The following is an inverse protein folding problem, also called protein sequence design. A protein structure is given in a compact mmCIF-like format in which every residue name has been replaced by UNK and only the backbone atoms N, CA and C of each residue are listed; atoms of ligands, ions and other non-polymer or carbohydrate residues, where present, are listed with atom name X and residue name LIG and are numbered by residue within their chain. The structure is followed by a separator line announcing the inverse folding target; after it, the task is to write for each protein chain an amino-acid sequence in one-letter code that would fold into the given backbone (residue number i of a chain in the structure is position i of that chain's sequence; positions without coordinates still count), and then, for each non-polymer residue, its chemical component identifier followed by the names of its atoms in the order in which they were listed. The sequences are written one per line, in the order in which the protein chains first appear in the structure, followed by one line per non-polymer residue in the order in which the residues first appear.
data_IF_285365336101
#
_entry.id   IF_285365336101
#
_cell.length_a   1.000
_cell.length_b   1.000
_cell.length_c   1.000
_cell.angle_alpha   90.00
_cell.angle_beta   90.00
_cell.angle_gamma   90.00
#
_symmetry.space_group_name_H-M   'P 1'
#
loop_
_entity.id
_entity.type
_entity.pdbx_description
1 polymer ?
#
# COMPACT_ATOMS: atom_id res chain seq x y z
N UNK A 1 -0.45 8.86 32.80
CA UNK A 1 -0.09 9.59 31.42
C UNK A 1 -1.83 8.88 31.00
N UNK A 2 -2.34 9.88 29.88
CA UNK A 2 -4.11 9.72 29.68
C UNK A 2 -4.37 9.17 28.22
N UNK A 3 -4.71 7.61 28.44
CA UNK A 3 -4.62 6.36 27.45
C UNK A 3 -5.77 7.65 26.01
N UNK A 4 -6.35 8.36 26.13
CA UNK A 4 -7.01 9.40 25.13
C UNK A 4 -5.52 10.02 24.39
N UNK A 5 -4.43 10.52 24.69
CA UNK A 5 -3.71 10.72 24.27
C UNK A 5 -2.72 9.84 23.49
N UNK A 6 -2.55 9.22 23.84
CA UNK A 6 -1.64 7.90 23.52
C UNK A 6 -2.51 7.53 22.22
N UNK A 7 -3.87 7.13 22.41
CA UNK A 7 -4.68 6.66 21.04
C UNK A 7 -4.59 8.20 20.14
N UNK A 8 -5.08 9.22 20.24
CA UNK A 8 -5.05 10.24 19.39
C UNK A 8 -3.87 10.68 18.89
N UNK A 9 -2.57 10.17 19.56
CA UNK A 9 -1.22 10.46 18.92
C UNK A 9 -1.32 8.90 17.72
N UNK A 10 -1.66 7.78 18.04
CA UNK A 10 -1.46 6.75 16.95
C UNK A 10 -2.32 7.12 15.95
N UNK A 11 -3.46 7.44 16.06
CA UNK A 11 -4.55 8.03 14.64
C UNK A 11 -4.05 8.97 14.04
N UNK A 12 -3.38 9.91 14.56
CA UNK A 12 -2.55 11.03 14.11
C UNK A 12 -1.41 10.43 13.44
N UNK A 13 -0.34 9.38 13.92
CA UNK A 13 0.40 9.03 13.08
C UNK A 13 -0.01 7.99 12.09
N UNK A 14 -0.92 7.34 12.39
CA UNK A 14 -1.88 6.41 11.32
C UNK A 14 -2.35 7.63 9.40
N UNK A 15 -2.79 8.45 10.25
CA UNK A 15 -2.99 9.50 9.31
C UNK A 15 -2.00 10.38 8.81
N UNK A 16 -0.63 11.26 9.41
CA UNK A 16 0.11 11.79 8.62
C UNK A 16 1.57 11.00 8.71
N UNK A 17 1.56 10.27 8.91
CA UNK A 17 2.96 9.19 8.97
C UNK A 17 3.76 9.70 9.82
N UNK A 18 3.50 10.79 11.08
CA UNK A 18 4.55 11.08 12.05
C UNK A 18 3.38 11.38 13.04
N UNK A 19 3.71 10.87 14.17
CA UNK A 19 2.91 11.29 15.53
C UNK A 19 2.88 12.56 15.99
N UNK A 20 2.31 13.49 16.58
CA UNK A 20 2.65 14.85 17.19
C UNK A 20 3.85 14.64 18.52
N UNK A 21 3.79 13.44 19.23
CA UNK A 21 4.61 12.74 19.64
C UNK A 21 5.25 11.72 18.73
N UNK A 22 6.62 11.72 18.34
CA UNK A 22 7.27 10.84 17.34
C UNK A 22 7.57 9.37 18.22
N UNK A 23 7.81 9.33 19.59
CA UNK A 23 8.24 8.16 20.12
C UNK A 23 6.61 8.04 20.60
N UNK A 24 6.20 7.17 19.74
CA UNK A 24 5.04 6.68 20.23
C UNK A 24 4.51 5.62 20.77
N UNK A 25 5.60 4.54 21.28
CA UNK A 25 5.87 3.84 22.55
C UNK A 25 6.21 4.39 23.89
N UNK A 26 6.33 5.40 23.97
CA UNK A 26 7.15 6.36 25.41
C UNK A 26 6.16 7.87 25.12
N UNK A 27 5.14 7.85 26.13
CA UNK A 27 4.79 8.97 26.67
C UNK A 27 5.03 9.83 28.15
N UNK A 28 6.21 8.69 28.58
CA UNK A 28 7.13 8.74 29.43
C UNK A 28 7.84 10.24 29.51
N UNK A 29 8.68 10.49 30.72
CA UNK A 29 9.66 11.56 31.14
C UNK A 29 10.78 10.81 30.09
N UNK A 30 10.77 10.15 29.33
CA UNK A 30 12.19 9.73 28.08
C UNK A 30 11.76 9.84 27.60
N UNK A 31 10.31 10.34 26.60
CA UNK A 31 9.76 10.38 25.16
C UNK A 31 10.13 11.55 24.62
N UNK A 32 10.24 12.26 23.20
CA UNK A 32 9.40 13.30 22.93
C UNK A 32 8.69 14.42 23.56
N UNK A 33 9.21 15.31 23.18
CA UNK A 33 7.89 16.40 23.72
C UNK A 33 6.85 16.58 22.61
N UNK A 34 5.53 16.48 22.74
CA UNK A 34 4.25 16.66 21.39
C UNK A 34 5.24 17.66 20.96
N UNK A 35 5.09 18.19 19.50
CA UNK A 35 5.15 19.19 18.80
C UNK A 35 4.42 20.36 18.70
N UNK A 36 2.92 19.77 19.26
CA UNK A 36 1.78 20.47 19.69
C UNK A 36 0.89 19.93 20.88
N UNK A 37 1.44 20.50 21.87
CA UNK A 37 0.57 19.71 23.21
C UNK A 37 -0.91 20.32 22.85
N UNK A 38 -1.63 21.06 22.85
CA UNK A 38 -2.96 21.97 23.43
C UNK A 38 -3.47 21.02 22.17
N UNK A 39 -2.79 21.10 20.67
CA UNK A 39 -3.42 20.15 19.68
C UNK A 39 -3.78 18.47 19.99
N UNK A 40 -2.67 18.15 20.89
CA UNK A 40 -3.10 16.57 21.19
C UNK A 40 -3.76 16.34 22.38
N UNK A 41 -4.29 17.64 23.24
CA UNK A 41 -5.16 17.37 24.29
C UNK A 41 -6.37 18.08 23.36
N UNK A 42 -6.48 18.80 22.71
CA UNK A 42 -8.18 19.07 21.89
C UNK A 42 -8.46 17.29 21.33
N UNK A 43 -7.51 16.92 20.88
CA UNK A 43 -8.05 15.98 19.81
C UNK A 43 -8.53 14.50 20.39
N UNK A 44 -7.29 14.59 21.86
CA UNK A 44 -7.88 13.37 23.10
C UNK A 44 -9.04 13.86 23.45
N UNK A 45 -9.66 14.99 24.62
CA UNK A 45 -10.72 15.55 24.45
C UNK A 45 -11.76 15.54 23.65
N UNK A 46 -11.84 15.60 22.13
CA UNK A 46 -12.40 14.81 20.88
C UNK A 46 -13.03 13.44 21.23
N UNK A 47 -11.62 12.48 21.07
CA UNK A 47 -11.72 11.41 21.17
C UNK A 47 -12.70 10.63 22.08
N UNK A 48 -12.44 11.08 22.99
CA UNK A 48 -12.96 10.78 24.86
C UNK A 48 -14.64 11.39 24.40
N UNK A 49 -15.36 12.44 24.22
CA UNK A 49 -16.22 13.20 24.02
C UNK A 49 -17.03 12.43 22.66
N UNK A 50 -16.56 11.64 21.91
CA UNK A 50 -16.89 11.11 20.34
C UNK A 50 -16.98 9.61 20.92
N UNK A 51 -17.10 9.17 22.07
CA UNK A 51 -17.51 7.57 22.44
C UNK A 51 -16.21 6.79 21.87
N UNK A 52 -15.01 7.35 22.09
CA UNK A 52 -13.81 6.51 21.49
C UNK A 52 -13.39 6.43 20.34
N UNK A 53 -14.78 6.36 19.28
CA UNK A 53 -14.78 6.12 17.93
C UNK A 53 -13.73 6.44 16.82
N UNK A 54 -12.69 5.30 16.53
CA UNK A 54 -11.65 5.57 15.77
C UNK A 54 -12.27 6.47 14.68
N UNK A 55 -13.03 5.58 14.34
CA UNK A 55 -13.68 6.33 12.31
C UNK A 55 -13.86 7.36 12.62
N UNK A 56 -14.62 7.93 12.98
CA UNK A 56 -15.07 9.42 13.60
C UNK A 56 -14.20 10.13 13.76
N UNK A 57 -13.16 9.98 14.03
CA UNK A 57 -11.47 10.93 14.35
C UNK A 57 -10.91 10.62 13.47
N UNK A 58 -10.44 9.34 12.29
CA UNK A 58 -9.91 9.47 11.00
C UNK A 58 -10.61 10.86 10.18
N UNK A 59 -11.88 10.57 10.06
CA UNK A 59 -12.85 11.50 10.05
C UNK A 59 -12.59 12.76 9.44
N UNK A 60 -12.59 13.09 10.77
CA UNK A 60 -12.33 14.46 11.33
C UNK A 60 -11.10 14.89 11.21
N UNK A 61 -10.04 13.96 10.95
CA UNK A 61 -8.63 14.52 10.40
C UNK A 61 -8.67 14.35 8.62
N UNK A 62 -9.29 13.86 8.23
CA UNK A 62 -9.09 13.87 7.00
C UNK A 62 -10.06 14.91 6.39
N UNK A 63 -10.75 15.43 6.71
CA UNK A 63 -11.38 16.50 6.56
C UNK A 63 -10.88 18.03 6.65
N UNK A 64 -9.53 18.21 7.53
CA UNK A 64 -8.80 19.24 8.08
C UNK A 64 -8.10 19.59 7.01
N UNK A 65 -8.31 21.08 6.93
CA UNK A 65 -6.99 21.48 5.80
C UNK A 65 -5.28 20.64 5.81
N UNK A 66 -5.05 20.64 7.15
CA UNK A 66 -3.65 19.70 7.06
C UNK A 66 -3.98 18.66 5.81
N UNK A 67 -4.52 17.75 5.95
CA UNK A 67 -5.01 16.99 5.40
C UNK A 67 -5.03 17.08 3.73
N UNK A 68 -5.52 17.86 3.43
CA UNK A 68 -5.86 18.11 1.80
C UNK A 68 -4.88 19.39 1.69
N UNK A 69 -3.80 19.48 2.16
CA UNK A 69 -2.32 20.22 1.77
C UNK A 69 -1.93 19.64 0.47
N UNK A 70 -1.43 20.46 -0.89
CA UNK A 70 -0.52 19.67 -1.73
C UNK A 70 0.79 19.53 -0.78
N UNK A 71 1.27 17.97 -1.73
CA UNK A 71 2.47 17.48 -0.99
C UNK A 71 3.87 18.32 -1.44
N UNK A 72 3.79 19.37 -2.30
CA UNK A 72 4.89 20.38 -2.40
C UNK A 72 5.32 20.99 -0.89
N UNK A 73 6.74 20.65 -0.76
CA UNK A 73 7.28 21.60 0.26
C UNK A 73 7.96 22.79 -0.60
N UNK A 74 7.40 23.92 0.41
CA UNK A 74 7.91 24.82 -0.17
C UNK A 74 9.53 25.10 0.19
N UNK A 75 10.18 26.44 -0.37
CA UNK A 75 11.87 25.75 0.14
C UNK A 75 12.09 26.70 1.36
N UNK A 76 11.49 27.74 1.73
CA UNK A 76 11.42 28.06 3.31
C UNK A 76 11.01 27.01 4.11
N UNK A 77 9.56 26.54 4.02
CA UNK A 77 9.35 25.52 5.01
C UNK A 77 10.37 24.03 5.20
N UNK A 78 11.10 24.15 4.08
CA UNK A 78 12.15 22.98 4.50
C UNK A 78 13.25 23.35 4.70
N UNK A 79 13.73 24.73 4.55
CA UNK A 79 14.79 25.20 5.64
C UNK A 79 14.73 24.98 7.36
N UNK A 80 13.13 25.51 7.57
CA UNK A 80 12.60 25.85 8.82
C UNK A 80 12.38 24.87 9.73
N UNK A 81 11.39 23.88 8.89
CA UNK A 81 11.19 22.14 9.56
C UNK A 81 11.33 21.38 8.37
N UNK A 82 12.46 20.64 8.62
CA UNK A 82 13.11 19.80 7.22
C UNK A 82 12.46 18.43 7.55
N UNK A 83 11.55 18.21 9.15
CA UNK A 83 11.21 17.25 9.17
C UNK A 83 9.71 16.98 9.16
N UNK A 84 9.53 18.36 8.28
CA UNK A 84 7.77 18.92 8.62
C UNK A 84 6.75 18.19 9.60
N UNK A 85 7.33 18.63 10.68
CA UNK A 85 6.73 18.45 12.17
C UNK A 85 5.41 19.01 12.15
N UNK A 86 5.32 20.28 11.92
CA UNK A 86 4.54 21.49 11.55
C UNK A 86 3.35 21.47 10.65
N UNK A 87 3.54 20.14 9.77
CA UNK A 87 2.86 19.86 8.74
C UNK A 87 2.17 21.13 7.82
N UNK A 88 3.66 21.68 7.09
CA UNK A 88 3.43 22.49 6.27
C UNK A 88 2.90 22.62 4.97
N UNK A 89 2.80 20.64 4.62
CA UNK A 89 2.84 20.24 3.16
C UNK A 89 2.41 18.79 3.81
N UNK A 90 1.19 17.75 2.80
CA UNK A 90 1.40 16.91 3.13
C UNK A 90 2.22 15.63 3.10
N UNK A 91 3.10 14.93 3.68
CA UNK A 91 4.01 14.16 3.73
C UNK A 91 3.78 12.62 2.63
N UNK A 92 4.77 12.98 1.47
CA UNK A 92 4.53 11.67 0.73
C UNK A 92 4.88 10.16 1.66
N UNK A 93 3.68 9.32 1.66
CA UNK A 93 3.80 8.15 2.38
C UNK A 93 3.47 6.96 1.46
N UNK A 94 4.93 5.93 2.08
CA UNK A 94 4.84 4.69 1.54
C UNK A 94 3.71 3.66 1.58
N UNK A 95 2.98 2.82 0.86
CA UNK A 95 2.14 1.82 1.71
C UNK A 95 2.62 0.74 2.33
N UNK A 96 2.21 0.12 3.28
CA UNK A 96 2.33 -0.66 3.96
C UNK A 96 2.30 -2.22 3.14
N UNK A 97 3.15 -2.98 3.41
CA UNK A 97 3.60 -4.60 2.74
C UNK A 97 1.56 -5.11 2.50
N UNK A 98 0.82 -4.97 3.42
CA UNK A 98 -0.28 -6.08 3.59
C UNK A 98 -1.39 -5.15 2.38
N UNK A 99 -1.31 -3.26 2.49
CA UNK A 99 -1.90 -2.35 1.61
C UNK A 99 -1.32 -2.52 0.50
N UNK A 100 -0.10 -2.67 0.04
CA UNK A 100 0.47 -3.50 -1.49
C UNK A 100 -0.51 -4.74 -1.84
N UNK A 101 0.09 -5.53 -0.85
CA UNK A 101 -0.35 -6.81 -1.86
C UNK A 101 -2.34 -6.87 -1.46
N UNK A 102 -2.89 -6.23 -0.69
CA UNK A 102 -4.30 -6.29 -1.04
C UNK A 102 -5.03 -5.12 -1.96
N UNK A 103 -4.15 -4.29 -2.33
CA UNK A 103 -4.46 -3.67 -3.68
C UNK A 103 -3.62 -4.33 -5.20
N UNK A 104 -2.67 -5.06 -5.71
CA UNK A 104 -2.78 -5.75 -6.23
C UNK A 104 -3.78 -7.33 -6.37
N UNK A 105 -4.19 -7.51 -5.03
CA UNK A 105 -5.24 -8.56 -5.23
C UNK A 105 -6.85 -7.67 -5.21
N UNK A 106 -6.58 -6.57 -5.33
CA UNK A 106 -8.07 -5.93 -6.04
C UNK A 106 -8.35 -5.35 -7.34
N UNK A 107 -6.84 -5.03 -7.72
CA UNK A 107 -7.06 -4.21 -9.17
C UNK A 107 -6.93 -5.67 -10.13
N UNK A 108 -6.13 -6.81 -10.04
CA UNK A 108 -6.25 -8.05 -10.90
C UNK A 108 -8.37 -8.99 -10.08
N UNK A 109 -8.71 -8.42 -8.87
CA UNK A 109 -10.07 -8.43 -8.89
C UNK A 109 -10.03 -10.09 -8.04
N UNK A 110 -9.11 -10.50 -7.96
CA UNK A 110 -9.09 -11.54 -6.69
C UNK A 110 -9.35 -11.48 -5.32
N UNK A 111 -9.26 -10.34 -5.35
CA UNK A 111 -9.68 -9.65 -2.99
C UNK A 111 -10.97 -10.15 -3.35
N UNK A 112 -10.91 -11.29 -2.02
CA UNK A 112 -11.98 -11.46 -1.22
C UNK A 112 -11.96 -10.35 -0.19
N UNK A 113 -13.54 -10.10 0.11
CA UNK A 113 -13.57 -8.88 0.70
C UNK A 113 -14.50 -9.64 2.09
N UNK A 114 -14.64 -11.42 1.86
CA UNK A 114 -15.59 -11.55 3.06
C UNK A 114 -14.91 -11.38 4.31
N UNK A 115 -15.80 -11.14 5.13
CA UNK A 115 -15.72 -10.68 6.68
C UNK A 115 -15.79 -11.82 7.54
N UNK A 116 -14.52 -12.06 8.72
CA UNK A 116 -14.32 -12.85 9.62
C UNK A 116 -13.65 -14.30 8.74
N UNK A 117 -14.25 -15.31 9.77
CA UNK A 117 -13.66 -17.10 9.51
C UNK A 117 -12.47 -17.15 9.65
N UNK A 118 -11.63 -18.58 9.06
CA UNK A 118 -10.76 -18.76 9.82
C UNK A 118 -9.34 -18.15 8.90
N UNK A 119 -8.18 -18.23 9.42
CA UNK A 119 -6.72 -18.02 8.98
C UNK A 119 -6.68 -18.51 7.47
N UNK A 120 -6.04 -17.99 6.57
CA UNK A 120 -5.28 -18.45 5.58
C UNK A 120 -3.89 -19.13 5.53
N UNK A 121 -3.25 -19.86 5.49
CA UNK A 121 -1.78 -20.18 5.51
C UNK A 121 -0.98 -19.81 4.66
N UNK A 122 0.50 -18.82 5.11
CA UNK A 122 0.68 -18.03 4.14
C UNK A 122 1.57 -19.16 3.02
N UNK A 123 1.91 -18.89 1.74
CA UNK A 123 2.51 -19.35 0.81
C UNK A 123 3.71 -20.17 1.18
N UNK A 124 4.39 -20.82 1.29
CA UNK A 124 5.58 -21.72 1.48
C UNK A 124 6.12 -22.68 -0.13
N UNK A 125 7.15 -22.79 0.04
CA UNK A 125 7.70 -23.48 -0.95
C UNK A 125 7.76 -25.06 -0.36
N UNK A 126 8.10 -25.25 1.46
CA UNK A 126 7.60 -26.87 1.39
C UNK A 126 7.87 -26.50 3.00
N UNK A 127 6.13 -27.48 3.54
CA UNK A 127 5.55 -27.37 4.67
C UNK A 127 6.74 -28.33 5.62
N UNK A 128 6.67 -27.65 6.98
CA UNK A 128 7.42 -27.84 7.61
C UNK A 128 6.45 -28.69 9.28
N UNK A 129 6.18 -29.77 9.37
CA UNK A 129 4.99 -30.41 10.33
C UNK A 129 5.88 -30.44 11.66
N UNK A 130 6.58 -30.85 11.57
CA UNK A 130 7.04 -30.60 13.10
C UNK A 130 6.91 -29.29 13.50
N UNK A 131 7.12 -28.20 13.15
CA UNK A 131 7.16 -26.53 13.29
C UNK A 131 5.44 -26.09 13.22
N UNK A 132 4.42 -26.96 12.82
CA UNK A 132 3.16 -26.90 12.52
C UNK A 132 3.26 -25.40 11.20
N UNK A 133 4.10 -25.30 10.60
CA UNK A 133 4.09 -24.61 9.11
C UNK A 133 3.58 -25.19 7.96
N UNK A 134 2.63 -25.09 7.72
CA UNK A 134 1.83 -25.70 6.80
C UNK A 134 1.83 -24.76 5.63
N UNK A 135 2.04 -25.41 4.56
CA UNK A 135 1.58 -24.34 2.94
C UNK A 135 0.49 -24.12 3.12
N UNK A 136 0.35 -22.82 2.30
CA UNK A 136 -1.29 -21.99 1.84
C UNK A 136 -0.79 -21.66 0.05
N UNK A 137 -1.76 -21.23 -0.08
CA UNK A 137 -1.18 -20.68 -1.80
C UNK A 137 -0.81 -19.66 -2.44
N UNK A 138 -0.36 -19.10 -3.08
CA UNK A 138 0.42 -18.38 -3.53
C UNK A 138 -0.18 -16.52 -3.00
N UNK A 139 -1.49 -17.00 -4.09
CA UNK A 139 -2.31 -15.70 -3.58
C UNK A 139 -2.97 -15.89 -2.07
N UNK A 140 -2.75 -16.44 -1.23
CA UNK A 140 -3.65 -16.46 -0.02
C UNK A 140 -5.34 -17.10 -0.33
N UNK A 141 -5.96 -17.54 -1.48
CA UNK A 141 -7.20 -17.41 -1.77
C UNK A 141 -7.80 -16.38 -1.99
N UNK A 142 -6.90 -15.40 -2.01
CA UNK A 142 -7.31 -13.83 -2.43
C UNK A 142 -7.94 -13.48 -1.30
N UNK A 143 -7.29 -13.96 0.06
CA UNK A 143 -8.27 -13.17 0.96
C UNK A 143 -6.91 -12.21 1.52
N UNK A 144 -7.83 -10.93 1.96
CA UNK A 144 -6.72 -9.37 3.05
C UNK A 144 -5.93 -10.05 3.50
N UNK A 145 -4.70 -9.27 3.31
CA UNK A 145 -3.59 -9.90 4.18
C UNK A 145 -4.01 -9.78 5.60
N UNK A 146 -4.73 -9.52 6.58
CA UNK A 146 -5.03 -9.52 7.59
C UNK A 146 -5.66 -11.10 7.96
N UNK A 147 -6.68 -11.55 6.96
CA UNK A 147 -6.17 -13.00 7.28
C UNK A 147 -5.58 -14.06 7.11
N UNK A 148 -3.77 -13.79 6.39
CA UNK A 148 -2.95 -14.04 6.57
C UNK A 148 -2.44 -14.97 7.77
N UNK A 149 -1.71 -15.83 8.04
CA UNK A 149 -1.53 -16.44 9.59
C UNK A 149 -0.05 -15.84 9.46
N UNK A 150 -0.12 -15.38 11.44
CA UNK A 150 0.98 -14.85 11.64
C UNK A 150 1.54 -16.03 12.35
N UNK A 151 2.72 -16.10 11.93
CA UNK A 151 3.49 -17.20 13.09
C UNK A 151 4.98 -16.61 13.51
N UNK A 152 5.25 -16.87 14.63
CA UNK A 152 6.75 -16.48 15.40
C UNK A 152 7.96 -17.21 14.80
N UNK A 153 8.18 -17.89 14.03
CA UNK A 153 9.19 -19.09 13.12
C UNK A 153 9.04 -18.21 11.30
N UNK A 154 8.07 -18.26 10.87
CA UNK A 154 8.40 -18.21 9.06
C UNK A 154 7.00 -17.78 8.90
N UNK A 155 7.23 -16.12 8.38
CA UNK A 155 6.12 -15.92 8.17
C UNK A 155 5.61 -15.64 6.59
N UNK A 156 5.15 -14.48 6.14
CA UNK A 156 4.93 -14.31 4.38
C UNK A 156 6.38 -13.93 4.24
N UNK A 157 6.77 -14.62 2.76
CA UNK A 157 8.25 -13.42 2.64
C UNK A 157 7.44 -12.33 2.02
N UNK A 158 6.72 -11.91 1.23
CA UNK A 158 6.57 -11.12 0.46
C UNK A 158 5.92 -9.95 1.37
N UNK A 159 5.37 -10.28 2.48
CA UNK A 159 4.71 -9.20 3.30
C UNK A 159 5.96 -8.36 4.09
N UNK A 160 7.16 -9.85 4.52
CA UNK A 160 8.18 -9.46 5.48
C UNK A 160 9.19 -8.65 4.91
N UNK A 161 9.33 -8.58 3.47
CA UNK A 161 10.31 -8.03 2.05
C UNK A 161 9.43 -6.48 2.28
N UNK A 162 8.33 -6.31 2.73
CA UNK A 162 7.46 -4.79 2.81
C UNK A 162 7.34 -4.29 3.97
N UNK A 163 8.74 -4.81 4.79
CA UNK A 163 8.55 -4.30 6.77
C UNK A 163 7.14 -4.78 7.57
N UNK A 164 7.08 -5.82 7.04
CA UNK A 164 5.91 -6.33 7.85
C UNK A 164 6.86 -6.88 9.58
N UNK A 165 5.92 -6.23 10.56
CA UNK A 165 6.64 -6.00 11.60
C UNK A 165 6.74 -7.67 12.42
N UNK A 166 8.05 -7.67 12.66
CA UNK A 166 8.73 -9.42 13.60
C UNK A 166 7.27 -9.36 15.22
N UNK A 167 6.38 -10.26 14.78
CA UNK A 167 5.71 -10.84 15.55
C UNK A 167 6.45 -11.52 17.04
N UNK A 168 7.99 -11.11 17.54
CA UNK A 168 8.29 -11.28 18.24
C UNK A 168 8.71 -10.09 19.43
N UNK A 169 8.30 -9.17 18.26
CA UNK A 169 9.13 -7.67 19.77
C UNK A 169 7.44 -7.06 19.27
N UNK A 170 7.58 -5.73 20.33
CA UNK A 170 6.33 -4.71 20.46
C UNK A 170 7.03 -3.70 19.43
N UNK A 171 6.15 -3.38 18.18
CA UNK A 171 6.68 -2.36 17.76
C UNK A 171 5.63 -1.57 17.55
N UNK A 172 5.68 -0.38 18.10
CA UNK A 172 4.57 1.05 17.99
C UNK A 172 4.80 1.98 16.86
N UNK A 173 6.00 2.08 16.23
CA UNK A 173 6.10 2.20 14.90
C UNK A 173 6.30 1.21 13.75
N UNK A 174 6.09 1.11 12.58
CA UNK A 174 6.27 0.29 11.77
C UNK A 174 7.56 1.00 10.42
N UNK A 175 8.35 0.57 10.51
CA UNK A 175 9.22 0.97 9.45
C UNK A 175 8.82 0.90 8.49
N UNK A 176 9.30 2.40 7.50
CA UNK A 176 9.04 2.38 6.09
C UNK A 176 10.35 2.40 5.35
N UNK A 177 10.43 1.52 5.12
CA UNK A 177 12.17 1.51 4.26
C UNK A 177 11.86 1.77 2.33
N UNK A 178 12.68 2.02 2.05
CA UNK A 178 13.00 2.06 0.32
C UNK A 178 14.59 1.20 0.33
N UNK A 179 14.46 -0.14 0.14
CA UNK A 179 15.44 -1.04 -0.27
C UNK A 179 15.44 -1.85 -0.92
N UNK A 180 16.40 -2.13 -2.01
CA UNK A 180 16.64 -2.90 -3.70
C UNK A 180 15.92 -3.98 -3.47
N UNK A 181 15.56 -5.03 -2.43
CA UNK A 181 15.06 -5.77 -2.16
C UNK A 181 13.28 -6.00 -2.70
N UNK A 182 12.68 -4.73 -2.26
CA UNK A 182 11.54 -4.31 -2.17
C UNK A 182 10.89 -3.92 -3.74
N UNK A 183 11.97 -3.63 -4.45
CA UNK A 183 11.82 -3.36 -6.01
C UNK A 183 11.96 -4.70 -6.52
N UNK A 184 13.18 -5.18 -6.00
CA UNK A 184 13.05 -6.70 -6.45
C UNK A 184 11.75 -7.70 -6.32
N UNK A 185 11.12 -7.76 -5.35
CA UNK A 185 10.11 -8.31 -5.35
C UNK A 185 8.65 -8.11 -6.01
N UNK A 186 8.86 -6.55 -6.29
CA UNK A 186 7.81 -6.25 -7.13
C UNK A 186 8.20 -6.92 -9.11
N UNK A 187 9.16 -6.66 -8.81
CA UNK A 187 9.67 -7.18 -10.59
C UNK A 187 9.52 -8.93 -10.39
N UNK A 188 9.98 -9.63 -9.61
CA UNK A 188 10.31 -11.16 -9.57
C UNK A 188 9.58 -11.77 -9.02
N UNK A 189 8.32 -11.52 -7.53
CA UNK A 189 8.05 -12.38 -7.09
C UNK A 189 6.64 -12.91 -8.03
N UNK A 190 6.72 -14.78 -7.19
CA UNK A 190 5.72 -15.30 -8.29
C UNK A 190 4.13 -14.71 -8.15
N UNK A 191 3.91 -14.16 -6.93
CA UNK A 191 2.76 -13.49 -6.53
C UNK A 191 2.45 -12.32 -7.32
N UNK A 192 3.10 -11.45 -7.58
CA UNK A 192 3.08 -10.67 -8.40
C UNK A 192 2.67 -10.72 -9.99
N UNK A 193 3.40 -11.46 -10.56
CA UNK A 193 3.45 -12.07 -11.73
C UNK A 193 2.47 -12.63 -12.16
N UNK A 194 2.28 -13.94 -11.17
CA UNK A 194 0.25 -14.88 -11.16
C UNK A 194 -0.51 -13.39 -11.45
N UNK A 195 -0.75 -12.38 -10.20
CA UNK A 195 -1.71 -11.36 -10.25
C UNK A 195 -1.57 -10.67 -11.89
N UNK A 196 -0.62 -10.33 -12.18
CA UNK A 196 -0.38 -9.85 -13.59
C UNK A 196 -1.23 -10.58 -14.47
N UNK A 197 -1.07 -11.55 -14.66
CA UNK A 197 -1.16 -12.07 -15.53
C UNK A 197 -3.22 -12.73 -15.33
N UNK A 198 -3.49 -12.80 -14.29
CA UNK A 198 -5.24 -12.86 -14.24
C UNK A 198 -5.55 -11.71 -14.68
N UNK A 199 -4.78 -10.09 -13.86
CA UNK A 199 -5.69 -8.64 -14.64
C UNK A 199 -5.54 -8.95 -16.21
N UNK A 200 -4.68 -9.44 -16.70
CA UNK A 200 -4.14 -9.00 -17.88
C UNK A 200 -5.62 -10.27 -18.67
N UNK A 201 -5.46 -11.23 -17.95
CA UNK A 201 -6.72 -12.71 -18.71
C UNK A 201 -8.40 -11.67 -18.59
N UNK A 202 -8.14 -10.81 -17.64
CA UNK A 202 -9.68 -10.12 -17.42
C UNK A 202 -9.49 -9.00 -18.39
N UNK A 203 -8.45 -8.36 -18.13
CA UNK A 203 -8.77 -6.98 -19.42
C UNK A 203 -9.29 -7.69 -20.77
N UNK A 204 -8.66 -8.51 -20.96
CA UNK A 204 -8.70 -9.13 -22.34
C UNK A 204 -10.03 -9.48 -22.16
N UNK A 205 -11.14 -10.20 -21.39
CA UNK A 205 -12.07 -10.66 -21.33
C UNK A 205 -13.17 -9.46 -21.95
N UNK A 206 -12.90 -7.95 -21.09
CA UNK A 206 -13.79 -7.12 -21.34
C UNK A 206 -13.67 -6.28 -21.92
N UNK A 207 -12.70 -7.23 -23.17
CA UNK A 207 -12.75 -6.26 -24.43
C UNK A 207 -13.02 -4.82 -25.14
N UNK A 208 -12.06 -4.19 -24.56
CA UNK A 208 -11.99 -2.53 -24.85
C UNK A 208 -11.48 -2.58 -26.21
N UNK A 209 -12.03 -1.44 -26.64
CA UNK A 209 -12.11 -1.08 -28.39
C UNK A 209 -10.53 -0.71 -29.15
N UNK A 210 -9.80 -0.48 -28.42
CA UNK A 210 -8.14 0.05 -28.76
C UNK A 210 -7.23 -0.68 -27.13
N UNK A 211 -5.79 -0.29 -28.05
CA UNK A 211 -4.78 -0.29 -26.97
C UNK A 211 -4.86 0.94 -26.05
N UNK A 212 -5.46 1.92 -26.37
CA UNK A 212 -5.01 3.28 -25.66
C UNK A 212 -6.61 3.18 -24.76
N UNK A 213 -7.64 2.96 -25.16
CA UNK A 213 -8.79 3.05 -24.21
C UNK A 213 -8.36 1.66 -22.79
N UNK A 214 -8.16 0.80 -23.35
CA UNK A 214 -7.66 -0.43 -22.02
C UNK A 214 -6.46 0.13 -21.29
N UNK A 215 -5.78 0.92 -21.50
CA UNK A 215 -4.94 1.67 -20.72
C UNK A 215 -5.22 2.90 -19.89
N UNK A 216 -5.95 3.78 -20.28
CA UNK A 216 -6.82 4.55 -19.71
C UNK A 216 -7.52 3.38 -18.35
N UNK A 217 -8.38 2.79 -19.01
CA UNK A 217 -9.06 1.36 -18.41
C UNK A 217 -8.46 0.98 -16.92
N UNK A 218 -6.93 0.95 -17.19
CA UNK A 218 -6.07 -0.15 -16.35
C UNK A 218 -5.52 1.22 -15.19
N UNK A 219 -5.34 2.49 -15.79
CA UNK A 219 -5.03 3.29 -14.84
C UNK A 219 -6.35 3.68 -14.03
N UNK A 220 -7.58 4.00 -14.30
CA UNK A 220 -8.66 4.07 -13.60
C UNK A 220 -8.70 3.23 -12.45
N UNK A 221 -8.31 1.74 -12.54
CA UNK A 221 -8.37 0.67 -11.89
C UNK A 221 -7.23 0.73 -10.84
N UNK A 222 -6.09 1.06 -11.18
CA UNK A 222 -5.21 0.84 -10.81
C UNK A 222 -4.24 2.64 -9.73
N UNK A 223 -4.94 3.46 -10.47
CA UNK A 223 -4.11 4.76 -9.68
C UNK A 223 -5.64 5.67 -9.01
N UNK A 224 -6.59 5.06 -9.72
CA UNK A 224 -7.98 6.01 -9.35
C UNK A 224 -8.09 7.08 -10.02
N UNK A 225 -7.40 7.53 -11.45
CA UNK A 225 -7.31 8.50 -12.18
C UNK A 225 -7.06 7.94 -13.63
N UNK A 226 -7.38 9.04 -14.33
CA UNK A 226 -7.25 8.63 -15.55
C UNK A 226 -5.26 9.38 -16.45
N UNK A 227 -4.64 8.22 -17.24
CA UNK A 227 -3.94 8.94 -17.29
C UNK A 227 -3.59 10.54 -18.12
N UNK A 228 -2.26 11.35 -17.94
CA UNK A 228 -1.91 11.77 -18.37
C UNK A 228 -1.50 11.82 -20.30
N UNK A 229 -1.59 12.63 -20.71
CA UNK A 229 -1.18 12.39 -22.52
C UNK A 229 -0.13 11.57 -22.76
N UNK A 230 1.36 12.70 -22.02
CA UNK A 230 2.66 11.62 -22.37
C UNK A 230 2.47 10.15 -21.82
N UNK A 231 2.01 10.06 -20.60
CA UNK A 231 1.78 8.49 -19.91
C UNK A 231 0.88 7.80 -20.98
N UNK A 232 -0.30 8.36 -21.54
CA UNK A 232 -1.64 7.57 -22.32
C UNK A 232 -0.53 7.37 -23.41
N UNK A 233 0.76 8.13 -24.57
CA UNK A 233 1.35 7.99 -25.27
C UNK A 233 2.75 6.79 -24.74
N UNK A 234 3.50 7.00 -23.97
CA UNK A 234 3.90 6.23 -23.21
C UNK A 234 3.72 4.51 -23.03
N UNK A 235 2.52 4.44 -22.71
CA UNK A 235 1.69 3.20 -22.31
C UNK A 235 1.42 2.41 -23.54
N UNK A 236 0.98 3.57 -24.64
CA UNK A 236 0.32 2.47 -25.79
C UNK A 236 1.84 2.11 -26.85
N UNK A 237 2.87 2.85 -26.98
CA UNK A 237 4.48 2.65 -27.48
C UNK A 237 4.72 1.65 -26.86
N UNK A 238 4.90 1.34 -25.56
CA UNK A 238 4.76 0.03 -24.79
C UNK A 238 4.63 -1.04 -24.97
N UNK A 239 3.32 -0.61 -25.00
CA UNK A 239 1.97 -1.95 -25.92
C UNK A 239 2.83 -2.51 -27.05
N UNK A 240 3.14 -1.58 -28.37
CA UNK A 240 3.18 -1.77 -29.35
C UNK A 240 5.19 -2.72 -29.36
N UNK A 241 5.73 -2.01 -28.43
CA UNK A 241 7.51 -2.59 -28.06
C UNK A 241 7.20 -3.67 -27.53
N UNK A 242 6.37 -4.60 -26.51
CA UNK A 242 6.17 -5.80 -25.81
C UNK A 242 5.62 -6.71 -27.06
N UNK A 243 4.12 -6.13 -28.34
CA UNK A 243 4.07 -6.52 -28.93
C UNK A 243 5.17 -7.55 -29.75
N UNK A 244 5.86 -6.63 -30.28
CA UNK A 244 7.27 -6.87 -30.78
C UNK A 244 8.27 -7.55 -30.07
N UNK A 245 8.31 -7.25 -29.07
CA UNK A 245 9.41 -8.81 -28.46
C UNK A 245 8.94 -9.85 -28.01
N UNK A 246 7.49 -9.86 -27.84
CA UNK A 246 6.55 -11.44 -28.09
C UNK A 246 6.35 -12.24 -29.42
N UNK A 247 6.70 -11.27 -30.61
CA UNK A 247 6.18 -11.50 -32.14
C UNK A 247 4.76 -11.61 -31.87
N UNK A 248 4.27 -10.58 -31.26
CA UNK A 248 2.93 -10.58 -31.71
C UNK A 248 2.26 -9.47 -32.71
N UNK A 249 1.56 -10.13 -33.87
CA UNK A 249 1.08 -9.41 -35.14
C UNK A 249 0.24 -8.10 -34.54
N UNK A 250 -0.02 -7.49 -34.81
CA UNK A 250 -0.56 -5.79 -34.44
C UNK A 250 -2.00 -6.04 -34.24
N UNK A 251 -2.43 -7.00 -35.15
CA UNK A 251 -3.92 -7.00 -35.49
C UNK A 251 -4.53 -7.96 -34.26
N UNK A 252 -3.27 -8.74 -33.42
CA UNK A 252 -3.19 -9.89 -31.89
C UNK A 252 -3.47 -9.28 -31.01
N UNK A 253 -2.65 -7.93 -31.18
CA UNK A 253 -2.55 -7.57 -29.71
C UNK A 253 -3.33 -7.62 -28.36
N UNK A 254 -4.43 -6.78 -28.85
CA UNK A 254 -6.09 -6.97 -27.83
C UNK A 254 -6.36 -8.39 -27.66
N UNK A 255 -5.69 -9.68 -28.10
CA UNK A 255 -6.02 -10.96 -27.13
C UNK A 255 -4.75 -11.29 -27.01
N UNK A 256 -3.49 -11.17 -26.62
CA UNK A 256 -2.26 -11.83 -26.43
C UNK A 256 -2.30 -11.63 -25.17
N UNK A 257 -2.01 -12.52 -24.14
CA UNK A 257 -2.33 -12.57 -23.09
C UNK A 257 -0.81 -12.13 -22.08
N UNK A 258 0.21 -12.86 -23.05
CA UNK A 258 1.76 -12.01 -22.47
C UNK A 258 1.91 -10.92 -22.77
N UNK A 259 1.09 -9.70 -23.46
CA UNK A 259 1.62 -8.20 -23.61
C UNK A 259 0.70 -7.68 -22.21
N UNK A 260 -0.62 -8.08 -22.50
CA UNK A 260 -1.38 -7.60 -21.42
C UNK A 260 -0.52 -7.71 -19.88
N UNK A 261 0.12 -9.41 -19.64
CA UNK A 261 0.56 -9.54 -18.17
C UNK A 261 1.91 -8.72 -18.29
N UNK A 262 2.44 -8.12 -19.23
CA UNK A 262 4.12 -6.91 -18.92
C UNK A 262 3.37 -5.93 -19.01
N UNK A 263 2.53 -5.47 -19.69
CA UNK A 263 1.86 -4.29 -19.08
C UNK A 263 1.69 -4.01 -17.80
N UNK A 264 0.75 -5.20 -17.78
CA UNK A 264 0.18 -4.94 -15.86
C UNK A 264 1.24 -5.01 -15.26
N UNK A 265 2.45 -5.98 -15.27
CA UNK A 265 3.70 -5.95 -14.49
C UNK A 265 4.27 -4.93 -14.52
N UNK A 266 4.35 -4.13 -15.40
CA UNK A 266 5.26 -2.87 -15.42
C UNK A 266 4.00 -1.51 -14.42
N UNK A 267 3.43 -1.84 -14.70
CA UNK A 267 2.10 -0.59 -13.66
C UNK A 267 2.12 -1.20 -12.61
N UNK A 268 2.74 -2.46 -11.75
CA UNK A 268 1.89 -2.70 -10.40
C UNK A 268 3.85 -2.13 -9.80
N UNK A 269 4.44 -1.39 -10.97
CA UNK A 269 5.92 -1.14 -10.62
C UNK A 269 6.29 0.31 -10.61
N UNK A 270 5.03 0.86 -11.02
CA UNK A 270 4.63 2.44 -10.67
C UNK A 270 5.18 3.20 -9.38
N UNK A 271 5.63 3.94 -9.28
CA UNK A 271 5.92 4.66 -8.05
C UNK A 271 4.56 5.38 -7.19
N UNK A 272 3.69 5.34 -8.05
CA UNK A 272 2.47 6.23 -7.70
C UNK A 272 1.51 5.00 -7.32
N UNK A 273 2.31 3.80 -7.52
CA UNK A 273 1.24 2.46 -6.91
C UNK A 273 1.96 2.73 -5.42
N UNK A 274 3.20 2.34 -5.28
CA UNK A 274 3.55 1.71 -3.79
C UNK A 274 3.51 3.38 -2.90
N UNK A 275 2.89 4.53 -3.22
CA UNK A 275 3.00 6.10 -2.52
C UNK A 275 1.96 6.49 -2.70
N UNK A 276 1.49 7.12 -1.45
CA UNK A 276 -0.06 8.05 -1.09
C UNK A 276 1.04 9.61 -0.84
N UNK A 277 0.66 10.28 -2.22
CA UNK A 277 0.93 11.66 -2.44
C UNK A 277 -0.30 12.17 -1.67
#
# INVERSE_FOLDING_TARGET
MHPARVMANRIWLHVFGRGLVATADNFGTYGESASNPELLDYLAWRFVGNGWSIKKQIRFLLLSQSFRQESRAEEAAQKTDPQNRLLSHYSVRRLEGESIRDSILAVSGRLDRTMYGPPVQPNREEPKDYRKLFQGPLDGDGRRSLYTKVTRHEGSRFLETFDFPNPTVARGNRDSTNVPPQALALLNDPFVLEQAGVWAGRLIAKNAPTPGARVEEMFRQLLGRSPDEAERERFTGLTNEIASLHKVATDKVMGSQSVWKDIAHAMFNLKEFVYVW
#
